data_IF_626860885268
#
_entry.id   IF_626860885268
#
_cell.length_a   1.000
_cell.length_b   1.000
_cell.length_c   1.000
_cell.angle_alpha   90.00
_cell.angle_beta   90.00
_cell.angle_gamma   90.00
#
_symmetry.space_group_name_H-M   'P 1'
#
loop_
_entity.id
_entity.type
_entity.pdbx_description
1 polymer ?
#
# COMPACT_ATOMS: atom_id res chain seq x y z
N UNK A 1 12.72 -10.81 35.39
CA UNK A 1 11.81 -11.59 34.29
C UNK A 1 12.48 -12.04 32.96
N UNK A 2 12.45 -13.10 32.58
CA UNK A 2 12.58 -13.35 31.35
C UNK A 2 11.91 -12.49 30.27
N UNK A 3 12.16 -11.94 29.20
CA UNK A 3 11.49 -11.59 27.85
C UNK A 3 11.13 -12.57 27.21
N UNK A 4 9.96 -12.60 27.20
CA UNK A 4 9.09 -13.92 26.07
C UNK A 4 10.22 -13.54 25.00
N UNK A 5 10.41 -15.54 24.44
CA UNK A 5 11.36 -15.34 22.76
C UNK A 5 10.07 -14.92 21.67
N UNK A 6 10.30 -14.80 21.33
CA UNK A 6 9.63 -13.72 19.94
C UNK A 6 10.40 -14.27 18.59
N UNK A 7 9.41 -15.44 18.04
CA UNK A 7 10.16 -16.33 17.01
C UNK A 7 10.01 -15.27 15.76
N UNK A 8 11.29 -14.96 14.85
CA UNK A 8 10.64 -14.35 13.38
C UNK A 8 10.44 -15.35 12.45
N UNK A 9 9.19 -15.52 11.45
CA UNK A 9 8.76 -15.95 10.63
C UNK A 9 9.69 -16.13 9.37
N UNK A 10 11.18 -17.00 9.82
CA UNK A 10 11.87 -17.41 8.93
C UNK A 10 12.23 -18.69 8.89
N UNK A 11 12.41 -19.73 8.10
CA UNK A 11 13.10 -21.04 8.36
C UNK A 11 14.37 -21.01 7.75
N UNK A 12 15.25 -22.02 8.64
CA UNK A 12 16.72 -22.32 8.74
C UNK A 12 16.57 -22.93 6.96
N UNK A 13 17.86 -22.38 6.28
CA UNK A 13 18.11 -22.76 5.41
C UNK A 13 19.85 -23.60 5.79
N UNK A 14 19.40 -25.23 6.15
CA UNK A 14 20.28 -26.31 6.08
C UNK A 14 19.98 -27.21 5.47
N UNK A 15 20.40 -28.03 4.28
CA UNK A 15 20.02 -29.06 4.05
C UNK A 15 18.88 -29.36 3.63
N UNK A 16 17.59 -29.13 3.52
CA UNK A 16 17.00 -29.67 2.26
C UNK A 16 15.12 -28.32 2.41
N UNK A 17 14.69 -28.60 1.73
CA UNK A 17 13.40 -27.90 0.80
C UNK A 17 13.06 -26.44 1.28
N UNK A 18 13.02 -25.75 0.04
CA UNK A 18 12.82 -24.46 -0.09
C UNK A 18 11.87 -23.89 0.64
N UNK A 19 11.98 -23.22 1.35
CA UNK A 19 11.83 -21.43 2.00
C UNK A 19 10.89 -20.72 1.43
N UNK A 20 9.72 -20.40 1.58
CA UNK A 20 9.05 -19.81 1.17
C UNK A 20 9.60 -18.01 1.57
N UNK A 21 11.19 -18.27 0.90
CA UNK A 21 11.70 -16.99 0.89
C UNK A 21 11.00 -15.58 0.14
N UNK A 22 9.80 -15.76 -0.24
CA UNK A 22 8.66 -14.51 -0.67
C UNK A 22 8.52 -13.41 0.49
N UNK A 23 8.75 -13.60 1.99
CA UNK A 23 8.83 -12.96 2.22
C UNK A 23 9.94 -11.91 3.13
N UNK A 24 11.17 -12.53 2.32
CA UNK A 24 12.19 -11.91 2.86
C UNK A 24 12.88 -10.51 2.34
N UNK A 25 12.90 -9.59 1.86
CA UNK A 25 13.84 -8.54 1.61
C UNK A 25 15.23 -8.53 1.50
N UNK A 26 15.73 -8.06 0.61
CA UNK A 26 17.37 -7.57 0.90
C UNK A 26 17.57 -6.41 0.74
N UNK A 27 18.81 -5.96 1.48
CA UNK A 27 18.69 -4.47 1.87
C UNK A 27 18.15 -3.50 0.90
N UNK A 28 18.61 -3.69 -0.47
CA UNK A 28 18.92 -3.01 -1.49
C UNK A 28 17.44 -2.89 -1.69
N UNK A 29 16.40 -4.23 -1.71
CA UNK A 29 15.01 -3.84 -1.75
C UNK A 29 14.47 -3.45 -0.56
N UNK A 30 15.09 -3.47 0.83
CA UNK A 30 14.48 -2.62 1.44
C UNK A 30 14.81 -0.66 1.58
N UNK A 31 15.96 -0.68 1.15
CA UNK A 31 16.33 0.68 0.84
C UNK A 31 15.02 1.31 -0.20
N UNK A 32 15.20 0.46 -1.51
CA UNK A 32 13.91 1.01 -2.27
C UNK A 32 12.88 1.16 -1.97
N UNK A 33 12.05 0.63 -1.21
CA UNK A 33 10.87 0.89 -0.36
C UNK A 33 11.29 1.83 0.64
N UNK A 34 11.78 2.46 1.00
CA UNK A 34 11.96 3.19 2.56
C UNK A 34 12.14 4.36 1.10
N UNK A 35 12.68 4.72 0.85
CA UNK A 35 12.90 5.99 -0.85
C UNK A 35 11.59 6.45 -1.22
N UNK A 36 10.88 5.20 -2.02
CA UNK A 36 9.56 5.17 -2.05
C UNK A 36 8.56 5.80 -1.33
N UNK A 37 8.59 5.27 0.18
CA UNK A 37 7.85 5.79 1.04
C UNK A 37 7.84 7.37 1.54
N UNK A 38 9.36 7.58 1.57
CA UNK A 38 9.53 9.32 1.86
C UNK A 38 8.96 9.77 0.59
N UNK A 39 9.11 9.51 -0.75
CA UNK A 39 8.38 10.31 -1.74
C UNK A 39 6.78 9.89 -1.80
N UNK A 40 6.20 9.41 -1.72
CA UNK A 40 4.85 9.25 -0.98
C UNK A 40 4.51 10.21 -0.49
N UNK A 41 4.86 9.91 0.95
CA UNK A 41 4.84 10.84 1.90
C UNK A 41 4.98 12.55 1.76
N UNK A 42 6.20 13.16 0.91
CA UNK A 42 5.90 14.16 0.36
C UNK A 42 4.85 14.57 -0.61
N UNK A 43 4.52 13.72 -1.76
CA UNK A 43 3.03 13.98 -2.64
C UNK A 43 1.74 13.65 -1.40
N UNK A 44 1.76 13.53 -0.72
CA UNK A 44 0.93 13.64 0.28
C UNK A 44 0.31 14.91 0.98
N UNK A 45 1.96 15.26 1.80
CA UNK A 45 1.62 16.82 2.35
C UNK A 45 2.14 17.69 1.39
N UNK A 46 2.28 17.44 0.19
CA UNK A 46 1.66 18.77 -0.97
C UNK A 46 0.38 19.01 -1.45
N UNK A 47 -0.52 17.68 -1.91
CA UNK A 47 -1.54 17.17 -1.86
C UNK A 47 -2.65 18.51 -0.82
N UNK A 48 -2.44 18.20 0.51
CA UNK A 48 -2.61 18.38 1.53
C UNK A 48 -2.69 20.13 1.64
N UNK A 49 -1.77 20.69 1.72
CA UNK A 49 -1.33 21.81 1.52
C UNK A 49 -1.60 22.69 0.33
N UNK A 50 -2.45 22.28 -1.10
CA UNK A 50 -2.85 22.15 -2.30
C UNK A 50 -4.37 22.54 -1.74
N UNK A 51 -4.76 22.14 -0.61
CA UNK A 51 -6.04 22.11 -0.33
C UNK A 51 -6.64 20.96 -0.92
N UNK A 52 -6.26 19.55 -1.57
CA UNK A 52 -6.75 18.48 -2.52
C UNK A 52 -7.43 17.45 -1.20
N UNK A 53 -8.32 17.62 -0.28
CA UNK A 53 -9.03 17.18 0.22
C UNK A 53 -10.50 16.61 -0.20
N UNK A 54 -10.57 16.28 -1.55
CA UNK A 54 -11.84 15.10 -1.86
C UNK A 54 -11.85 13.84 -1.52
N UNK A 55 -13.07 13.18 -0.77
CA UNK A 55 -12.70 11.55 -0.77
C UNK A 55 -12.45 10.89 -1.90
N UNK A 56 -11.36 10.39 -1.33
CA UNK A 56 -10.89 9.12 -2.72
C UNK A 56 -10.76 8.07 -1.87
N UNK A 57 -11.56 7.26 -0.75
CA UNK A 57 -11.77 5.79 -0.37
C UNK A 57 -10.81 4.77 -0.96
N UNK A 58 -10.55 4.10 -0.49
CA UNK A 58 -9.93 2.81 -1.14
C UNK A 58 -11.05 1.08 -0.62
N UNK A 59 -10.79 0.89 -1.80
CA UNK A 59 -11.59 -0.43 -1.51
C UNK A 59 -10.83 -1.78 -2.56
N UNK A 60 -10.83 -2.80 -1.69
CA UNK A 60 -10.39 -3.96 -2.27
C UNK A 60 -11.19 -4.96 -2.68
N UNK A 61 -12.59 -5.02 -1.77
CA UNK A 61 -13.72 -5.46 -2.38
C UNK A 61 -15.01 -4.70 -1.81
N UNK A 62 -16.30 -5.30 -1.54
CA UNK A 62 -17.77 -4.53 -1.15
C UNK A 62 -17.79 -4.63 0.35
N UNK A 63 -16.98 -5.90 0.61
CA UNK A 63 -16.59 -5.66 2.65
C UNK A 63 -15.11 -5.33 3.08
N UNK A 64 -14.22 -4.88 1.84
CA UNK A 64 -13.00 -4.24 2.94
C UNK A 64 -12.51 -3.05 1.80
N UNK A 65 -13.08 -2.34 2.46
CA UNK A 65 -12.88 -0.65 1.78
C UNK A 65 -12.65 0.17 3.21
N UNK A 66 -12.54 1.48 2.79
CA UNK A 66 -12.17 2.27 3.82
C UNK A 66 -12.52 2.91 4.38
N UNK A 67 -14.60 3.01 4.43
CA UNK A 67 -15.91 3.45 4.77
C UNK A 67 -16.08 2.41 5.88
N UNK A 68 -15.69 1.27 5.84
CA UNK A 68 -15.93 0.14 7.05
C UNK A 68 -15.60 0.74 8.48
N UNK A 69 -14.75 1.17 8.54
CA UNK A 69 -14.12 1.94 9.99
C UNK A 69 -13.62 3.30 9.99
N UNK A 70 -14.46 4.19 8.91
CA UNK A 70 -14.48 5.85 8.85
C UNK A 70 -15.59 6.13 9.61
N UNK A 71 -15.05 7.31 11.02
CA UNK A 71 -15.88 8.12 11.58
C UNK A 71 -16.62 9.16 11.05
N UNK A 72 -15.96 9.19 10.13
CA UNK A 72 -16.25 11.01 9.19
C UNK A 72 -17.16 10.62 7.69
N UNK A 73 -17.86 9.14 7.79
CA UNK A 73 -18.31 8.56 6.57
C UNK A 73 -19.79 9.17 6.04
N UNK A 74 -20.10 9.61 7.15
CA UNK A 74 -21.54 10.64 6.86
C UNK A 74 -21.48 12.02 6.55
N UNK A 75 -20.25 12.38 6.63
CA UNK A 75 -19.69 13.68 7.03
C UNK A 75 -19.26 14.26 4.94
N UNK A 76 -18.93 13.16 4.90
CA UNK A 76 -17.77 13.34 3.55
C UNK A 76 -18.49 12.54 2.33
N UNK A 77 -20.20 12.91 2.10
CA UNK A 77 -20.93 12.42 1.57
C UNK A 77 -20.49 11.58 -0.25
N UNK A 78 -19.07 10.86 0.75
CA UNK A 78 -19.16 9.84 -0.78
C UNK A 78 -19.94 9.03 -1.13
N UNK A 79 -20.44 8.44 -2.08
CA UNK A 79 -21.51 7.33 -3.20
C UNK A 79 -20.54 7.09 -4.20
N UNK A 80 -20.39 5.61 -3.58
CA UNK A 80 -19.71 5.08 -4.58
C UNK A 80 -20.83 4.69 -5.94
N UNK A 81 -20.57 5.25 -7.47
CA UNK A 81 -21.38 5.12 -8.78
C UNK A 81 -21.91 6.59 -8.69
N UNK A 82 -22.10 7.65 -8.01
CA UNK A 82 -22.91 8.91 -7.97
C UNK A 82 -22.12 9.71 -7.89
N UNK A 83 -20.88 9.98 -6.64
CA UNK A 83 -20.06 11.32 -6.47
C UNK A 83 -18.27 10.16 -6.23
N UNK A 84 -17.71 11.03 -6.68
CA UNK A 84 -16.47 10.65 -5.78
C UNK A 84 -15.16 9.68 -6.54
N UNK A 85 -14.43 9.93 -6.75
CA UNK A 85 -13.24 8.50 -7.39
C UNK A 85 -13.04 7.77 -5.69
N UNK A 86 -12.73 6.16 -6.52
CA UNK A 86 -12.41 5.75 -5.80
C UNK A 86 -11.26 4.72 -6.03
N UNK A 87 -10.17 4.33 -4.98
CA UNK A 87 -9.09 3.40 -5.24
C UNK A 87 -9.00 2.15 -5.30
N UNK A 88 -8.94 1.82 -6.15
CA UNK A 88 -9.09 -0.05 -6.17
C UNK A 88 -7.72 -1.16 -5.56
N UNK A 89 -7.84 -0.86 -4.24
CA UNK A 89 -6.64 -1.96 -3.92
C UNK A 89 -6.81 -3.75 -4.45
N UNK A 90 -6.16 -3.18 -5.42
CA UNK A 90 -5.58 -5.05 -5.74
C UNK A 90 -5.48 -6.32 -5.03
N UNK A 91 -5.69 -7.60 -4.14
CA UNK A 91 -4.59 -8.09 -4.18
C UNK A 91 -3.12 -8.27 -4.85
N UNK A 92 -2.11 -7.86 -4.41
CA UNK A 92 -0.76 -8.24 -4.88
C UNK A 92 -0.65 -9.65 -4.76
N UNK A 93 -1.28 -10.58 -5.34
CA UNK A 93 -0.81 -11.68 -5.61
C UNK A 93 0.75 -12.17 -6.26
N UNK A 94 1.32 -13.17 -5.19
CA UNK A 94 2.76 -13.78 -5.63
C UNK A 94 3.88 -12.38 -6.06
N UNK A 95 4.66 -12.73 -6.44
CA UNK A 95 6.20 -11.78 -6.87
C UNK A 95 7.04 -11.41 -5.99
N UNK A 96 8.47 -11.16 -6.12
CA UNK A 96 9.29 -10.86 -5.38
C UNK A 96 9.18 -9.58 -4.91
N UNK A 97 9.50 -9.19 -3.87
CA UNK A 97 9.32 -7.30 -3.35
C UNK A 97 9.75 -6.50 -4.72
N UNK A 98 10.48 -6.82 -5.50
CA UNK A 98 11.54 -6.13 -6.72
C UNK A 98 10.79 -5.67 -7.36
N UNK A 99 9.57 -6.71 -7.70
CA UNK A 99 8.63 -6.39 -8.86
C UNK A 99 7.33 -5.69 -8.41
N UNK A 100 7.26 -6.38 -7.34
CA UNK A 100 5.60 -5.20 -6.79
C UNK A 100 6.22 -3.63 -6.44
N UNK A 101 8.10 -3.76 -6.17
CA UNK A 101 8.31 -2.44 -6.45
C UNK A 101 8.59 -1.74 -7.79
N UNK A 102 8.54 -2.26 -8.08
CA UNK A 102 8.52 -1.82 -9.65
C UNK A 102 7.68 -1.28 -10.46
N UNK A 103 5.90 -2.12 -10.20
CA UNK A 103 4.86 -1.72 -10.74
C UNK A 103 4.84 -0.73 -9.71
N UNK A 104 4.72 -0.36 -8.19
CA UNK A 104 4.65 0.68 -7.85
C UNK A 104 4.95 1.81 -8.31
N UNK A 105 6.24 1.67 -8.45
CA UNK A 105 6.52 2.94 -9.58
C UNK A 105 6.38 3.42 -10.64
N UNK A 106 6.12 2.26 -11.04
CA UNK A 106 5.40 1.87 -13.03
C UNK A 106 3.76 2.83 -12.94
N UNK A 107 3.10 2.28 -11.82
CA UNK A 107 1.60 3.08 -11.71
C UNK A 107 1.58 4.30 -11.75
N UNK A 108 2.30 5.08 -10.70
CA UNK A 108 2.76 6.16 -10.58
C UNK A 108 2.64 7.52 -11.61
N UNK A 109 3.13 6.69 -12.99
CA UNK A 109 3.12 7.14 -14.22
C UNK A 109 2.05 7.25 -14.63
N UNK A 110 0.93 6.62 -14.63
CA UNK A 110 -0.62 6.59 -14.93
C UNK A 110 -1.84 7.02 -14.38
N UNK A 111 -1.48 7.51 -13.41
CA UNK A 111 -2.69 8.29 -12.06
C UNK A 111 -2.93 9.63 -12.52
N UNK A 112 -1.87 10.24 -13.55
CA UNK A 112 -1.60 11.79 -13.59
C UNK A 112 -2.29 12.32 -15.03
N UNK A 113 -3.71 11.67 -14.88
CA UNK A 113 -4.16 12.19 -16.42
C UNK A 113 -5.84 12.36 -16.08
N UNK A 114 -6.20 13.39 -15.28
CA UNK A 114 -7.32 14.05 -14.83
C UNK A 114 -7.58 15.16 -14.38
N UNK A 115 -7.82 16.36 -15.39
CA UNK A 115 -8.38 17.47 -15.11
C UNK A 115 -8.55 18.66 -16.06
N UNK A 116 -8.90 18.78 -17.18
CA UNK A 116 -8.69 20.20 -17.89
C UNK A 116 -10.06 20.83 -17.55
#
# INVERSE_FOLDING_TARGET
KQEPLVFLPISEIEGSKKTDLKSLASAEELKQLSEYIIELLKEFAETLLRGEIEPEPYFRNQNLNACTYCDFKEACNFKDGETGSFRRFSAVEGGSLKEKLSFLMAEKVKGGEQSE
#
